data_IF_243900794873
#
_entry.id   IF_243900794873
#
_cell.length_a   1.000
_cell.length_b   1.000
_cell.length_c   1.000
_cell.angle_alpha   90.00
_cell.angle_beta   90.00
_cell.angle_gamma   90.00
#
_symmetry.space_group_name_H-M   'P 1'
#
loop_
_entity.id
_entity.type
_entity.pdbx_description
1 polymer ?
#
# COMPACT_ATOMS: atom_id res chain seq x y z
N UNK A 1 -2.14 0.62 -3.91
CA UNK A 1 -1.21 1.23 -4.67
C UNK A 1 -1.20 2.68 -4.11
N UNK A 2 -2.46 3.19 -3.05
CA UNK A 2 -2.76 4.36 -2.37
C UNK A 2 -1.38 4.88 -1.89
N UNK A 3 -0.80 3.88 -0.88
CA UNK A 3 0.27 3.56 0.07
C UNK A 3 1.78 4.32 -0.31
N UNK A 4 2.32 3.98 -1.78
CA UNK A 4 3.37 4.42 -2.14
C UNK A 4 3.75 5.76 -2.86
N UNK A 5 2.82 6.63 -2.85
CA UNK A 5 2.79 7.50 -3.85
C UNK A 5 1.99 8.88 -2.81
N UNK A 6 1.29 8.74 -1.73
CA UNK A 6 0.72 9.87 -1.38
C UNK A 6 1.47 10.21 -0.15
N UNK A 7 1.47 11.23 0.21
CA UNK A 7 1.45 12.07 1.35
C UNK A 7 0.32 11.64 2.08
N UNK A 8 0.73 10.73 3.37
CA UNK A 8 -0.46 10.71 4.68
C UNK A 8 0.33 9.44 5.54
N UNK A 9 -0.93 9.02 6.24
CA UNK A 9 0.01 8.04 7.41
C UNK A 9 -1.14 7.31 7.51
N UNK A 10 -1.30 5.56 8.18
CA UNK A 10 -1.93 4.62 7.97
C UNK A 10 -2.21 4.60 9.40
N UNK A 11 -3.33 3.92 9.95
CA UNK A 11 -3.91 3.97 11.17
C UNK A 11 -5.07 2.53 11.33
N UNK A 12 -4.83 1.75 12.59
CA UNK A 12 -5.25 0.85 12.86
C UNK A 12 -6.93 1.50 13.29
N UNK A 13 -7.74 0.28 13.67
CA UNK A 13 -9.41 0.39 14.23
C UNK A 13 -8.95 1.58 15.44
N UNK A 14 -8.11 2.14 16.17
CA UNK A 14 -8.03 2.38 17.58
C UNK A 14 -7.41 3.95 17.18
N UNK A 15 -6.89 4.50 15.56
CA UNK A 15 -6.59 5.50 15.09
C UNK A 15 -4.75 5.48 15.33
N UNK A 16 -4.25 4.73 16.06
CA UNK A 16 -2.89 4.54 16.20
C UNK A 16 -2.04 4.19 14.95
N UNK A 17 -1.01 5.45 14.43
CA UNK A 17 0.00 4.32 13.39
C UNK A 17 0.17 3.32 13.60
N UNK A 18 0.29 1.90 12.84
CA UNK A 18 1.55 0.89 12.75
C UNK A 18 2.04 0.52 11.56
N UNK A 19 2.23 1.21 11.23
CA UNK A 19 3.51 1.11 10.47
C UNK A 19 4.09 2.16 9.19
N UNK A 20 5.18 1.74 8.00
CA UNK A 20 5.80 2.87 7.38
C UNK A 20 4.97 2.24 6.05
N UNK A 21 4.42 3.36 5.76
CA UNK A 21 3.36 3.04 4.46
C UNK A 21 4.17 3.23 2.81
N UNK A 22 5.90 3.90 3.44
CA UNK A 22 6.73 3.89 2.33
C UNK A 22 8.03 2.72 2.18
N UNK A 23 7.18 1.69 2.66
CA UNK A 23 8.46 0.59 2.85
C UNK A 23 8.50 0.14 1.75
N UNK A 24 9.83 -0.29 0.87
CA UNK A 24 9.67 -0.94 -0.53
C UNK A 24 9.66 -1.94 -0.90
N UNK A 25 9.07 -2.88 0.62
CA UNK A 25 8.61 -4.15 0.56
C UNK A 25 7.02 -4.82 0.58
N UNK A 26 6.97 -4.56 -0.44
CA UNK A 26 5.33 -5.03 -0.81
C UNK A 26 4.69 -6.18 0.38
N UNK A 27 5.64 -7.53 -0.10
CA UNK A 27 4.62 -8.71 0.63
C UNK A 27 4.83 -8.54 2.21
N UNK A 28 5.85 -7.96 2.79
CA UNK A 28 6.60 -7.50 3.71
C UNK A 28 4.98 -6.31 4.30
N UNK A 29 5.35 -5.24 3.60
CA UNK A 29 4.27 -4.48 4.12
C UNK A 29 3.00 -5.19 4.36
N UNK A 30 2.33 -5.47 3.42
CA UNK A 30 0.76 -6.73 3.00
C UNK A 30 0.77 -7.41 4.80
N UNK A 31 1.85 -8.13 4.83
CA UNK A 31 1.40 -9.25 5.94
C UNK A 31 1.81 -8.35 7.06
N UNK A 32 2.52 -6.92 7.41
CA UNK A 32 2.50 -6.34 8.67
C UNK A 32 1.53 -5.68 8.95
N UNK A 33 0.76 -5.43 7.82
CA UNK A 33 -1.06 -4.49 7.86
C UNK A 33 -1.56 -5.17 7.76
N UNK A 34 -1.79 -6.70 7.83
CA UNK A 34 -3.00 -7.37 8.10
C UNK A 34 -2.65 -7.80 9.58
N UNK A 35 -1.39 -8.29 9.97
CA UNK A 35 -1.13 -8.81 11.36
C UNK A 35 -0.91 -7.40 11.95
N UNK A 36 -0.89 -6.39 12.09
CA UNK A 36 -0.82 -4.86 12.96
C UNK A 36 -2.70 -4.42 12.84
N UNK A 37 -3.14 -4.90 12.01
CA UNK A 37 -4.68 -4.50 12.03
C UNK A 37 -5.43 -5.53 12.39
N UNK A 38 -4.69 -6.72 12.38
CA UNK A 38 -5.87 -8.08 13.38
C UNK A 38 -6.59 -8.52 12.19
N UNK A 39 -6.07 -8.33 11.22
CA UNK A 39 -7.29 -8.73 10.09
C UNK A 39 -8.58 -7.82 10.01
N UNK A 40 -8.89 -6.93 10.86
CA UNK A 40 -9.84 -5.90 10.10
C UNK A 40 -9.15 -4.99 9.23
N UNK A 41 -9.81 -3.67 9.44
CA UNK A 41 -9.99 -2.65 8.45
C UNK A 41 -8.98 -1.64 9.08
N UNK A 42 -7.97 -0.98 8.33
CA UNK A 42 -7.29 0.12 8.54
C UNK A 42 -7.39 1.26 8.11
N UNK A 43 -6.77 2.55 8.12
CA UNK A 43 -7.63 3.55 7.59
C UNK A 43 -6.16 4.37 7.01
N UNK A 44 -6.47 5.07 5.61
CA UNK A 44 -5.57 6.43 5.38
C UNK A 44 -5.64 7.36 5.90
N UNK A 45 -5.27 7.94 5.79
CA UNK A 45 -5.54 9.47 6.27
C UNK A 45 -4.40 10.54 5.03
N UNK A 46 -5.01 11.32 4.84
CA UNK A 46 -4.32 12.34 4.22
C UNK A 46 -5.32 13.86 4.33
N UNK A 47 -4.28 14.95 3.80
CA UNK A 47 -4.96 16.31 3.71
C UNK A 47 -5.00 16.37 2.02
N UNK A 48 -5.77 17.96 2.23
CA UNK A 48 -6.03 17.75 0.81
C UNK A 48 -5.19 18.05 -0.32
N UNK A 49 -3.43 18.32 0.36
CA UNK A 49 -2.36 18.64 -0.79
C UNK A 49 -2.44 16.91 -1.15
N UNK A 50 -2.26 16.44 -0.30
CA UNK A 50 -1.91 14.83 -0.23
C UNK A 50 -2.81 13.90 -1.05
N UNK A 51 -4.40 14.64 -1.29
CA UNK A 51 -5.52 14.02 -2.35
C UNK A 51 -5.27 14.50 -3.66
N UNK A 52 -5.06 16.14 -3.67
CA UNK A 52 -4.46 16.45 -5.22
C UNK A 52 -3.25 15.88 -5.37
N UNK A 53 -1.96 15.49 -5.16
CA UNK A 53 -0.86 15.09 -4.97
C UNK A 53 -0.94 13.64 -5.88
N UNK A 54 -1.97 13.00 -5.44
CA UNK A 54 -2.18 11.51 -6.32
C UNK A 54 -2.75 11.63 -7.34
N UNK A 55 -3.83 12.39 -7.53
CA UNK A 55 -4.62 12.69 -8.70
C UNK A 55 -3.69 12.86 -10.20
N UNK A 56 -2.08 13.49 -9.69
CA UNK A 56 -1.30 13.77 -10.23
C UNK A 56 -0.40 12.77 -10.56
N UNK A 57 -0.73 11.69 -10.97
CA UNK A 57 0.05 10.72 -11.17
C UNK A 57 0.03 9.80 -12.50
N UNK A 58 -0.17 10.25 -13.55
CA UNK A 58 -0.25 10.23 -14.95
C UNK A 58 -0.44 8.53 -15.24
N UNK A 59 0.94 7.58 -14.69
CA UNK A 59 0.98 6.33 -14.76
C UNK A 59 -0.29 5.28 -14.64
N UNK A 60 -1.56 5.98 -13.62
CA UNK A 60 -2.81 5.69 -13.30
C UNK A 60 -3.88 6.33 -14.19
N UNK A 61 -3.61 7.03 -14.96
CA UNK A 61 -4.42 8.09 -15.52
C UNK A 61 -6.49 7.63 -14.81
N UNK A 62 -6.79 7.39 -14.13
CA UNK A 62 -7.95 7.03 -13.35
C UNK A 62 -7.66 7.58 -12.54
N UNK A 63 -8.69 8.81 -12.16
CA UNK A 63 -8.73 9.81 -11.29
C UNK A 63 -9.35 8.75 -9.72
N UNK A 64 -8.49 8.35 -9.38
CA UNK A 64 -8.51 7.27 -7.89
C UNK A 64 -9.32 7.70 -7.03
N UNK A 65 -8.97 8.88 -6.62
CA UNK A 65 -10.15 9.73 -5.95
C UNK A 65 -11.56 10.00 -6.06
N UNK A 66 -11.59 10.58 -6.87
CA UNK A 66 -13.34 10.65 -7.45
C UNK A 66 -13.74 9.41 -7.77
N UNK A 67 -12.77 8.44 -8.02
CA UNK A 67 -13.85 7.35 -7.76
C UNK A 67 -14.14 6.79 -7.13
N UNK A 68 -13.20 6.91 -5.50
CA UNK A 68 -13.27 6.64 -4.24
C UNK A 68 -14.35 7.41 -3.39
N UNK A 69 -14.25 8.57 -3.84
CA UNK A 69 -15.69 10.13 -3.08
C UNK A 69 -16.92 9.59 -3.38
N UNK A 70 -16.73 8.99 -5.12
CA UNK A 70 -18.56 8.71 -5.17
C UNK A 70 -18.73 7.70 -4.74
N UNK A 71 -17.49 6.52 -4.25
CA UNK A 71 -18.37 5.20 -3.92
C UNK A 71 -18.87 5.34 -2.18
N UNK A 72 -18.10 6.57 -1.79
CA UNK A 72 -18.18 6.47 -0.28
C UNK A 72 -16.42 5.86 0.36
N UNK A 73 -16.13 5.26 -0.19
CA UNK A 73 -14.33 4.73 0.57
C UNK A 73 -13.80 5.98 0.68
N UNK A 74 -13.47 6.97 0.61
CA UNK A 74 -12.98 8.08 0.85
C UNK A 74 -13.62 9.63 1.22
N UNK A 75 -13.56 9.91 2.47
CA UNK A 75 -14.92 10.70 2.94
C UNK A 75 -13.74 11.99 3.72
N UNK A 76 -14.36 12.70 3.69
CA UNK A 76 -13.70 14.09 4.04
C UNK A 76 -14.64 14.78 5.58
N UNK A 77 -13.40 15.31 6.69
CA UNK A 77 -14.13 15.67 7.90
C UNK A 77 -13.50 16.70 8.12
N UNK A 78 -14.41 17.89 8.57
CA UNK A 78 -13.98 18.85 8.85
C UNK A 78 -12.92 19.36 9.53
N UNK A 79 -12.64 18.03 10.72
CA UNK A 79 -11.66 18.25 11.66
C UNK A 79 -11.29 16.89 11.59
N UNK A 80 -10.40 16.96 12.93
CA UNK A 80 -9.79 15.55 13.44
C UNK A 80 -10.25 14.71 14.55
N UNK A 81 -11.19 15.84 15.18
CA UNK A 81 -12.08 15.28 16.00
C UNK A 81 -13.22 14.79 15.76
N UNK A 82 -13.96 15.62 14.49
CA UNK A 82 -15.20 15.28 14.18
C UNK A 82 -14.48 13.37 13.23
N UNK A 83 -13.84 13.58 13.00
CA UNK A 83 -13.39 11.96 12.15
C UNK A 83 -13.01 11.10 13.47
N UNK A 84 -12.12 11.15 14.43
CA UNK A 84 -12.06 10.32 15.94
C UNK A 84 -13.18 9.97 15.79
N UNK A 85 -13.93 11.25 16.08
CA UNK A 85 -15.70 10.72 16.68
C UNK A 85 -16.79 9.66 16.24
N UNK A 86 -16.69 10.24 14.73
CA UNK A 86 -17.42 9.53 13.67
C UNK A 86 -17.20 8.28 13.39
N UNK A 87 -15.40 7.42 13.24
CA UNK A 87 -15.26 6.59 13.04
C UNK A 87 -14.74 5.41 14.14
N UNK A 88 -14.81 6.18 15.83
CA UNK A 88 -14.66 5.24 16.91
C UNK A 88 -12.71 5.27 16.65
N UNK A 89 -11.99 6.75 16.56
CA UNK A 89 -10.49 6.64 16.39
C UNK A 89 -9.54 7.06 17.44
N UNK A 90 -10.23 6.55 18.75
CA UNK A 90 -9.97 7.55 19.61
C UNK A 90 -8.88 8.18 20.39
N UNK A 91 -7.33 7.32 19.00
CA UNK A 91 -6.17 7.73 19.56
C UNK A 91 -5.55 8.50 17.86
N UNK A 92 -6.30 9.23 17.05
CA UNK A 92 -5.98 9.86 15.97
C UNK A 92 -5.68 10.77 15.76
N UNK A 93 -6.20 12.17 16.92
CA UNK A 93 -5.61 13.66 17.49
C UNK A 93 -4.06 13.15 17.81
N UNK A 94 -3.92 12.49 18.89
CA UNK A 94 -2.20 11.79 19.60
C UNK A 94 -1.16 11.54 18.48
N UNK A 95 -1.92 10.77 17.14
CA UNK A 95 -1.16 10.50 15.98
C UNK A 95 -0.79 11.20 15.00
N UNK A 96 -1.83 12.23 15.40
CA UNK A 96 -1.63 13.41 13.85
C UNK A 96 -0.68 14.39 14.19
N UNK A 97 -0.42 14.30 15.56
CA UNK A 97 0.29 15.47 16.63
C UNK A 97 1.55 14.70 16.68
N UNK A 98 1.96 13.60 17.03
CA UNK A 98 3.05 13.04 16.75
C UNK A 98 3.89 13.28 15.43
N UNK A 99 3.00 12.83 14.61
CA UNK A 99 3.22 12.48 12.70
C UNK A 99 4.07 13.81 13.00
N UNK A 100 2.64 15.14 12.95
CA UNK A 100 3.85 16.42 12.54
C UNK A 100 4.63 16.62 13.14
N UNK A 101 4.73 16.48 14.89
CA UNK A 101 6.02 16.91 15.33
C UNK A 101 7.21 16.46 14.80
N UNK A 102 7.39 15.22 14.05
CA UNK A 102 8.51 14.67 13.59
C UNK A 102 8.67 15.34 12.46
N UNK A 103 7.60 15.15 11.68
CA UNK A 103 7.58 16.27 10.41
C UNK A 103 8.35 17.74 10.45
N UNK A 104 8.05 18.31 11.36
CA UNK A 104 8.58 19.88 11.34
C UNK A 104 10.20 19.42 12.28
N UNK A 105 10.15 18.91 12.69
CA UNK A 105 11.83 18.41 13.10
C UNK A 105 12.61 17.71 12.16
N UNK A 106 12.07 17.20 11.08
CA UNK A 106 12.95 16.79 10.25
C UNK A 106 13.67 15.42 10.80
N UNK A 107 13.15 14.81 11.44
CA UNK A 107 13.04 13.15 12.13
C UNK A 107 12.35 12.18 11.41
N UNK A 108 12.94 11.36 11.83
CA UNK A 108 12.46 9.70 10.93
C UNK A 108 11.38 9.19 12.24
N UNK A 109 9.91 8.80 11.43
CA UNK A 109 9.02 8.68 12.66
C UNK A 109 9.30 7.32 13.36
N UNK A 110 9.12 6.12 14.20
CA UNK A 110 9.05 5.21 15.41
C UNK A 110 8.96 4.10 14.09
N UNK A 111 8.88 4.17 13.08
CA UNK A 111 8.59 3.42 11.98
C UNK A 111 9.75 3.32 10.90
N UNK A 112 10.63 3.99 11.25
CA UNK A 112 11.55 4.72 10.23
C UNK A 112 11.42 4.73 9.07
N UNK A 113 10.21 5.44 9.48
CA UNK A 113 9.97 6.54 7.82
C UNK A 113 10.36 7.81 7.93
N UNK A 114 11.48 8.05 6.44
CA UNK A 114 12.22 9.37 6.61
C UNK A 114 11.03 10.70 6.06
N UNK A 115 11.46 11.91 5.86
CA UNK A 115 11.13 12.91 4.83
C UNK A 115 9.42 12.96 4.80
N UNK A 116 9.06 12.92 6.65
CA UNK A 116 7.86 12.98 6.57
C UNK A 116 7.07 14.37 5.94
N UNK A 117 6.09 13.92 5.34
CA UNK A 117 5.04 14.96 4.67
C UNK A 117 4.12 15.83 6.05
N UNK A 118 4.17 17.23 6.08
CA UNK A 118 3.17 17.44 7.68
C UNK A 118 2.02 17.41 6.95
N UNK A 119 1.17 17.20 7.39
CA UNK A 119 -0.39 17.09 7.17
C UNK A 119 -1.34 18.37 7.81
N UNK A 120 -1.38 18.67 7.00
CA UNK A 120 -2.51 20.43 7.37
C UNK A 120 -3.71 19.77 7.31
N UNK A 121 -3.77 20.32 8.55
CA UNK A 121 -5.33 19.08 9.54
C UNK A 121 -6.43 20.81 9.39
N UNK A 122 -5.88 22.18 8.70
CA UNK A 122 -6.48 23.49 8.87
C UNK A 122 -7.91 23.65 8.32
N UNK A 123 -8.36 22.76 7.60
CA UNK A 123 -9.20 22.34 6.17
C UNK A 123 -9.77 20.99 6.72
N UNK A 124 -9.82 20.41 7.43
CA UNK A 124 -10.01 18.88 7.68
C UNK A 124 -9.03 17.95 6.85
N UNK A 125 -9.63 17.01 7.08
CA UNK A 125 -8.67 15.67 6.41
C UNK A 125 -10.02 15.00 5.78
N UNK A 126 -9.03 14.00 4.78
CA UNK A 126 -9.23 13.09 3.93
C UNK A 126 -9.32 11.99 4.33
N UNK A 127 -10.08 10.59 4.56
CA UNK A 127 -9.93 9.42 4.98
C UNK A 127 -10.63 8.22 4.17
N UNK A 128 -9.52 7.11 4.22
CA UNK A 128 -9.85 6.29 2.75
C UNK A 128 -9.96 4.92 3.68
N UNK A 129 -11.39 4.28 3.93
CA UNK A 129 -11.54 3.19 4.42
C UNK A 129 -10.50 1.87 3.71
N UNK A 130 -9.39 1.22 3.93
CA UNK A 130 -8.53 0.16 3.83
C UNK A 130 -9.26 -1.05 4.11
N UNK A 131 -9.10 -1.93 3.78
CA UNK A 131 -9.07 -4.05 3.89
C UNK A 131 -7.19 -4.44 2.98
N UNK A 132 -6.72 -4.90 3.53
CA UNK A 132 -5.80 -6.10 2.77
C UNK A 132 -6.25 -6.74 1.71
N UNK A 133 -5.73 -6.87 0.93
CA UNK A 133 -5.99 -7.04 -0.53
C UNK A 133 -4.97 -7.99 -1.11
N UNK A 134 -5.41 -9.20 -2.20
CA UNK A 134 -3.95 -9.75 -2.99
C UNK A 134 -3.93 -8.97 -4.22
N UNK A 135 -2.77 -8.54 -4.33
CA UNK A 135 -2.66 -7.98 -5.90
C UNK A 135 -1.78 -9.26 -6.94
N UNK A 136 -0.73 -9.95 -6.51
CA UNK A 136 0.09 -10.99 -7.03
C UNK A 136 0.68 -12.37 -5.86
N UNK A 137 0.40 -13.16 -6.49
CA UNK A 137 1.96 -13.81 -6.02
C UNK A 137 2.94 -14.25 -6.31
N UNK A 138 3.88 -14.38 -5.57
CA UNK A 138 5.29 -14.79 -5.57
C UNK A 138 5.80 -16.02 -5.86
N UNK A 139 4.89 -17.15 -5.68
CA UNK A 139 5.01 -18.39 -5.86
C UNK A 139 3.49 -18.76 -7.23
N UNK A 140 4.13 -19.81 -7.92
CA UNK A 140 4.17 -20.22 -9.15
C UNK A 140 4.41 -21.90 -10.35
N UNK A 141 4.36 -21.39 -11.09
CA UNK A 141 4.49 -22.98 -12.05
C UNK A 141 6.10 -22.68 -12.27
N UNK A 142 7.16 -23.69 -12.26
CA UNK A 142 8.12 -23.48 -12.09
C UNK A 142 8.81 -23.62 -14.01
N UNK A 143 9.36 -22.88 -14.73
CA UNK A 143 9.72 -22.87 -16.20
C UNK A 143 11.12 -23.05 -16.44
N UNK A 144 11.76 -23.68 -17.55
CA UNK A 144 12.71 -23.60 -17.86
C UNK A 144 12.51 -22.35 -18.73
N UNK A 145 14.35 -21.74 -19.79
CA UNK A 145 14.49 -20.54 -20.14
C UNK A 145 13.92 -20.05 -21.42
N UNK A 146 12.74 -21.44 -21.74
CA UNK A 146 12.27 -21.45 -23.15
C UNK A 146 10.63 -21.81 -22.95
N UNK A 147 10.13 -21.26 -21.29
CA UNK A 147 9.06 -21.31 -20.93
C UNK A 147 8.57 -22.63 -20.79
N UNK A 148 9.11 -23.94 -20.99
CA UNK A 148 8.26 -24.98 -20.77
C UNK A 148 8.27 -24.60 -18.66
N UNK A 149 6.49 -24.94 -18.68
CA UNK A 149 6.49 -25.69 -17.28
C UNK A 149 7.48 -27.19 -17.10
N UNK A 150 7.63 -27.27 -16.33
CA UNK A 150 8.62 -28.29 -15.34
C UNK A 150 7.46 -29.15 -13.97
N UNK A 151 8.48 -30.19 -14.64
CA UNK A 151 7.65 -31.15 -13.06
C UNK A 151 8.57 -31.35 -12.59
N UNK A 152 7.95 -31.82 -11.18
CA UNK A 152 9.28 -31.54 -9.53
C UNK A 152 10.11 -32.11 -9.78
N UNK A 153 10.62 -33.01 -10.94
CA UNK A 153 11.79 -33.95 -11.56
C UNK A 153 12.76 -33.21 -12.49
N UNK A 154 12.28 -31.82 -12.72
CA UNK A 154 12.94 -30.64 -13.31
C UNK A 154 12.82 -30.82 -15.02
N UNK A 155 11.76 -32.00 -15.40
CA UNK A 155 11.48 -32.43 -17.04
C UNK A 155 10.38 -31.21 -17.45
N UNK A 156 10.64 -31.05 -18.77
CA UNK A 156 9.83 -30.10 -19.35
C UNK A 156 8.03 -31.31 -19.67
N UNK A 157 7.31 -30.37 -19.35
CA UNK A 157 5.83 -31.08 -19.74
C UNK A 157 5.61 -30.47 -21.53
N UNK A 158 5.47 -31.47 -22.01
CA UNK A 158 5.04 -31.74 -23.66
C UNK A 158 4.06 -30.87 -23.64
N UNK A 159 4.51 -29.78 -25.09
CA UNK A 159 3.23 -28.75 -24.88
C UNK A 159 2.81 -27.92 -24.21
N UNK A 160 3.25 -27.50 -22.56
CA UNK A 160 2.97 -26.67 -21.99
C UNK A 160 3.47 -25.68 -21.63
N UNK A 161 3.35 -24.78 -21.73
CA UNK A 161 4.23 -23.38 -21.30
C UNK A 161 3.33 -22.34 -20.44
N UNK A 162 4.21 -21.58 -20.02
CA UNK A 162 3.85 -20.51 -19.12
C UNK A 162 4.84 -19.16 -19.20
N UNK A 163 4.17 -17.99 -18.77
CA UNK A 163 4.68 -16.93 -18.76
C UNK A 163 4.60 -15.77 -17.56
N UNK A 164 4.74 -14.54 -17.13
CA UNK A 164 4.12 -13.93 -16.37
C UNK A 164 3.69 -14.42 -15.28
N UNK A 165 2.67 -13.69 -14.60
CA UNK A 165 2.80 -13.84 -13.08
C UNK A 165 2.02 -15.49 -12.67
N UNK A 166 1.61 -16.34 -13.76
CA UNK A 166 1.51 -17.49 -13.25
C UNK A 166 2.84 -18.53 -13.10
N UNK A 167 3.94 -18.09 -13.66
CA UNK A 167 5.30 -18.42 -13.65
C UNK A 167 5.78 -18.30 -12.07
N UNK A 168 5.38 -17.57 -11.46
CA UNK A 168 5.61 -17.21 -10.09
C UNK A 168 6.90 -16.14 -10.17
N UNK A 169 7.56 -15.93 -9.09
CA UNK A 169 9.07 -15.44 -9.41
C UNK A 169 10.12 -15.43 -9.72
N UNK A 170 10.57 -14.82 -10.70
CA UNK A 170 11.44 -15.32 -11.31
C UNK A 170 12.76 -14.59 -11.34
N UNK A 171 12.44 -13.34 -11.20
CA UNK A 171 13.49 -12.11 -10.22
C UNK A 171 13.85 -12.35 -8.73
N UNK A 172 15.32 -12.18 -8.20
CA UNK A 172 15.12 -11.97 -6.60
C UNK A 172 16.19 -10.40 -6.67
N UNK A 173 14.89 -9.32 -5.98
CA UNK A 173 15.34 -8.48 -5.57
C UNK A 173 15.56 -8.17 -3.87
N UNK A 174 16.86 -7.79 -3.68
CA UNK A 174 17.45 -7.90 -2.21
C UNK A 174 17.20 -9.13 -1.44
N UNK A 175 17.43 -10.64 -1.89
CA UNK A 175 17.43 -11.84 -1.37
C UNK A 175 15.78 -12.09 -1.34
N UNK A 176 14.94 -12.03 -2.12
CA UNK A 176 13.44 -11.57 -2.04
C UNK A 176 12.64 -11.64 -3.22
N UNK A 177 11.44 -13.26 -3.54
CA UNK A 177 11.12 -12.80 -4.39
C UNK A 177 10.67 -11.86 -5.21
N UNK A 178 10.52 -11.52 -6.42
CA UNK A 178 10.28 -10.27 -6.64
C UNK A 178 9.22 -10.98 -8.33
N UNK A 179 7.95 -10.22 -8.01
CA UNK A 179 7.10 -10.60 -9.37
C UNK A 179 7.01 -9.65 -9.95
N UNK A 180 7.29 -9.70 -11.61
CA UNK A 180 7.61 -8.74 -12.61
C UNK A 180 6.52 -9.21 -13.47
N UNK A 181 4.73 -9.49 -12.96
CA UNK A 181 3.97 -9.71 -13.83
C UNK A 181 4.00 -9.47 -15.50
N UNK A 182 3.72 -8.43 -15.88
CA UNK A 182 3.68 -7.86 -17.39
C UNK A 182 5.02 -8.65 -17.89
N UNK A 183 6.22 -7.56 -17.63
CA UNK A 183 7.43 -7.87 -18.21
C UNK A 183 8.15 -9.45 -18.50
N UNK A 184 7.61 -10.24 -17.36
CA UNK A 184 7.98 -11.55 -17.50
C UNK A 184 6.94 -11.96 -18.35
N UNK A 185 5.65 -11.77 -18.47
CA UNK A 185 5.04 -12.04 -19.02
C UNK A 185 5.82 -11.84 -21.32
N UNK A 186 6.10 -10.81 -20.84
CA UNK A 186 6.71 -10.40 -22.70
C UNK A 186 8.38 -11.22 -22.90
N UNK A 187 8.97 -11.30 -21.64
CA UNK A 187 10.42 -11.80 -22.10
C UNK A 187 9.86 -13.34 -21.97
N UNK A 188 9.26 -14.50 -21.96
CA UNK A 188 9.19 -15.57 -21.75
C UNK A 188 8.58 -16.02 -22.75
#
# INVERSE_FOLDING_TARGET
FLYQTTPGIIVNASGAQFGNMMSDNHGMLGRGLRDAANGGAFFYITDESGRITTNKNELYAMDTYKCLERRGDMVHFASVEEAAAALDLPQLEATIEAHNAHALAGEEDEFGRKNLPYLDTYNGIWIVSCIPTFYLTTGGLAIDTAGHVLTEDGKPVAGLYAAGDVCGSIEEKDGRPYAMGFDAAMNY
#
